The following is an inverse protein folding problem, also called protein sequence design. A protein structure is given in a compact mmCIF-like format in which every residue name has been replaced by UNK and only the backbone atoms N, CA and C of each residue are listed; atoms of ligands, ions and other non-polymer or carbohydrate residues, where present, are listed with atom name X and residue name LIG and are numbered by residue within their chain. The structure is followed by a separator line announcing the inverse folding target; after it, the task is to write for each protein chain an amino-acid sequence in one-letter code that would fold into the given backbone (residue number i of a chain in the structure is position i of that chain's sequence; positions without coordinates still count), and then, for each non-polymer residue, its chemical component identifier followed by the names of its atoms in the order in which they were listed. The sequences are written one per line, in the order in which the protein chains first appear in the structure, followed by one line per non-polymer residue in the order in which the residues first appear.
data_IF_599130911470
#
_entry.id   IF_599130911470
#
_cell.length_a   1.000
_cell.length_b   1.000
_cell.length_c   1.000
_cell.angle_alpha   90.00
_cell.angle_beta   90.00
_cell.angle_gamma   90.00
#
_symmetry.space_group_name_H-M   'P 1'
#
loop_
_entity.id
_entity.type
_entity.pdbx_description
1 polymer ?
#
# COMPACT_ATOMS: atom_id res chain seq x y z
N UNK A 1 8.45 -7.10 26.82
CA UNK A 1 7.36 -8.21 27.24
C UNK A 1 7.99 -8.79 29.06
N UNK A 2 7.35 -7.76 30.07
CA UNK A 2 8.36 -8.20 31.31
C UNK A 2 7.26 -9.65 31.64
N UNK A 3 6.08 -10.55 31.05
CA UNK A 3 5.82 -12.06 31.34
C UNK A 3 6.23 -12.32 30.05
N UNK A 4 6.73 -14.03 30.25
CA UNK A 4 6.89 -14.84 29.05
C UNK A 4 7.42 -14.38 27.86
N UNK A 5 8.77 -13.30 27.80
CA UNK A 5 8.75 -12.62 26.65
C UNK A 5 9.36 -13.86 25.30
N UNK A 6 9.56 -14.70 25.35
CA UNK A 6 10.03 -16.08 24.71
C UNK A 6 9.12 -16.27 23.82
N UNK A 7 7.73 -16.31 24.30
CA UNK A 7 6.36 -16.47 24.26
C UNK A 7 5.89 -15.25 22.91
N UNK A 8 5.68 -14.14 23.44
CA UNK A 8 5.55 -13.18 23.37
C UNK A 8 5.90 -12.97 21.94
N UNK A 9 7.49 -12.93 21.88
CA UNK A 9 7.94 -12.57 20.91
C UNK A 9 8.28 -13.67 19.90
N UNK A 10 8.07 -14.75 20.36
CA UNK A 10 7.99 -16.08 18.94
C UNK A 10 6.40 -15.88 18.68
N UNK A 11 5.21 -15.69 19.06
CA UNK A 11 3.86 -16.00 18.57
C UNK A 11 3.88 -15.17 17.44
N UNK A 12 4.19 -13.96 17.10
CA UNK A 12 3.94 -13.65 15.59
C UNK A 12 4.88 -14.00 14.72
N UNK A 13 3.97 -14.83 13.64
CA UNK A 13 4.46 -15.67 12.43
C UNK A 13 4.98 -16.96 12.54
N UNK A 14 4.18 -17.41 13.82
CA UNK A 14 4.35 -18.94 14.17
C UNK A 14 3.04 -19.54 13.61
N UNK A 15 2.17 -19.07 13.21
CA UNK A 15 1.03 -19.38 12.91
C UNK A 15 0.02 -20.17 13.52
N UNK A 16 -0.12 -20.10 14.48
CA UNK A 16 -0.86 -20.83 15.39
C UNK A 16 0.41 -21.71 16.13
N UNK A 17 1.26 -22.61 16.30
CA UNK A 17 2.09 -23.68 16.32
C UNK A 17 1.69 -23.73 17.78
N UNK A 18 2.31 -22.41 18.49
CA UNK A 18 2.89 -22.30 19.87
C UNK A 18 1.57 -22.12 21.08
N UNK A 19 0.96 -21.23 20.38
CA UNK A 19 -0.66 -20.95 21.29
C UNK A 19 -1.46 -20.58 20.12
N UNK A 20 -2.97 -20.51 20.79
CA UNK A 20 -4.17 -19.22 19.87
C UNK A 20 -3.82 -18.24 20.59
N UNK A 21 -3.77 -17.03 19.56
CA UNK A 21 -3.63 -15.47 20.09
C UNK A 21 -5.01 -15.21 20.77
N UNK A 22 -5.26 -15.25 21.82
CA UNK A 22 -6.59 -14.89 22.56
C UNK A 22 -7.26 -13.50 22.59
N UNK A 23 -6.12 -12.12 22.84
CA UNK A 23 -6.54 -10.94 23.00
C UNK A 23 -5.09 -10.21 22.78
N UNK A 24 -5.14 -9.36 21.95
CA UNK A 24 -3.91 -8.03 21.62
C UNK A 24 -4.09 -6.61 21.77
N UNK A 25 -3.02 -6.34 22.61
CA UNK A 25 -3.33 -4.61 22.92
C UNK A 25 -2.26 -3.99 21.25
N UNK A 26 -2.79 -3.19 20.80
CA UNK A 26 -1.53 -2.60 19.70
C UNK A 26 -1.90 -1.33 19.31
N UNK A 27 -0.88 -0.66 19.73
CA UNK A 27 -0.06 0.54 19.46
C UNK A 27 -1.29 0.88 17.95
N UNK A 28 -2.06 2.40 18.28
CA UNK A 28 -2.87 2.91 17.01
C UNK A 28 -2.20 4.11 16.32
N UNK A 29 -2.76 4.47 15.51
CA UNK A 29 -1.97 5.33 14.93
C UNK A 29 -3.65 6.57 14.59
N UNK A 30 -3.48 7.93 15.12
CA UNK A 30 -4.76 8.56 14.73
C UNK A 30 -5.01 8.92 13.15
N UNK A 31 -6.04 8.23 12.37
CA UNK A 31 -6.46 8.78 10.74
C UNK A 31 -7.08 10.03 10.91
N UNK A 32 -6.94 11.13 10.05
CA UNK A 32 -8.23 12.13 10.07
C UNK A 32 -9.17 11.54 9.15
N UNK A 33 -10.16 11.94 9.04
CA UNK A 33 -11.58 11.37 8.65
C UNK A 33 -11.18 11.92 6.81
N UNK A 34 -11.40 11.32 6.11
CA UNK A 34 -10.97 11.47 4.21
C UNK A 34 -9.99 11.09 4.20
N UNK A 35 -8.65 10.78 5.22
CA UNK A 35 -7.37 11.07 4.69
C UNK A 35 -7.51 10.06 3.49
N UNK A 36 -6.16 10.71 2.43
CA UNK A 36 -6.34 10.01 1.23
C UNK A 36 -4.68 9.73 0.87
N UNK A 37 -4.29 9.02 0.43
CA UNK A 37 -2.78 8.71 0.06
C UNK A 37 -2.90 9.17 -1.59
N UNK A 38 -1.38 9.88 -1.45
CA UNK A 38 -1.14 10.13 -3.19
C UNK A 38 -0.04 8.98 -3.17
N UNK A 39 -0.36 8.37 -4.29
CA UNK A 39 0.05 6.85 -4.87
C UNK A 39 1.02 7.13 -6.29
N UNK A 40 2.27 7.27 -5.76
CA UNK A 40 3.80 7.18 -7.25
C UNK A 40 3.64 5.99 -7.79
N UNK A 41 3.04 5.87 -8.89
CA UNK A 41 4.03 4.76 -9.66
C UNK A 41 5.20 4.80 -10.50
N UNK A 42 6.30 4.75 -9.91
CA UNK A 42 7.59 4.41 -10.88
C UNK A 42 7.99 3.51 -11.56
N UNK A 43 8.21 3.63 -13.15
CA UNK A 43 8.65 2.16 -13.92
C UNK A 43 10.18 2.49 -13.97
N UNK A 44 10.76 1.04 -13.58
CA UNK A 44 12.48 0.74 -13.52
C UNK A 44 12.24 -0.59 -13.56
N UNK A 45 13.52 -0.60 -13.99
CA UNK A 45 14.63 -1.84 -14.24
C UNK A 45 15.66 -1.92 -13.39
N UNK A 46 15.73 -1.14 -12.80
CA UNK A 46 16.64 -1.27 -11.51
C UNK A 46 16.09 -0.70 -10.12
N UNK A 47 15.20 -1.55 -9.49
CA UNK A 47 13.66 -1.05 -8.13
C UNK A 47 14.86 -1.29 -7.04
N UNK A 48 16.08 -1.71 -6.89
CA UNK A 48 16.97 -1.93 -6.09
C UNK A 48 16.86 -0.70 -5.54
N UNK A 49 18.11 -0.12 -6.27
CA UNK A 49 18.47 1.26 -6.37
C UNK A 49 17.86 2.45 -6.17
N UNK A 50 16.58 2.35 -6.71
CA UNK A 50 15.53 3.34 -6.53
C UNK A 50 14.82 3.19 -5.17
N UNK A 51 14.59 2.01 -5.14
CA UNK A 51 14.19 1.80 -3.50
C UNK A 51 14.86 2.31 -2.01
N UNK A 52 16.38 1.68 -2.32
CA UNK A 52 17.38 2.41 -1.31
C UNK A 52 17.57 4.13 -1.52
N UNK A 53 16.87 4.85 -2.84
CA UNK A 53 17.59 6.29 -2.58
C UNK A 53 15.77 7.03 -2.00
N UNK A 54 14.84 6.22 -1.39
CA UNK A 54 13.70 7.00 -0.95
C UNK A 54 14.04 6.62 0.93
N UNK A 55 13.45 8.16 1.19
CA UNK A 55 14.25 8.26 2.47
C UNK A 55 13.12 8.38 3.60
N UNK A 56 11.34 8.83 2.77
CA UNK A 56 10.56 9.70 3.65
C UNK A 56 9.16 9.51 2.71
N UNK A 57 8.97 8.06 2.26
CA UNK A 57 7.71 7.61 2.07
C UNK A 57 6.84 6.62 3.24
N UNK A 58 5.51 7.28 3.27
CA UNK A 58 4.63 6.51 4.61
C UNK A 58 4.68 5.22 4.33
N UNK A 59 4.60 4.95 2.70
CA UNK A 59 4.34 3.19 2.16
C UNK A 59 5.28 3.30 1.14
N UNK A 60 5.73 2.46 1.51
CA UNK A 60 6.50 1.79 -0.12
C UNK A 60 6.06 0.31 -0.45
N UNK A 61 5.73 -0.29 -1.67
CA UNK A 61 5.80 -1.46 -2.45
C UNK A 61 6.67 -1.49 -3.94
N UNK A 62 5.96 -2.79 -4.33
CA UNK A 62 6.64 -2.37 -5.51
C UNK A 62 5.95 -4.37 -6.33
N UNK A 63 5.48 -4.17 -7.52
CA UNK A 63 5.30 -4.95 -8.27
C UNK A 63 6.29 -5.12 -9.25
N UNK A 64 6.96 -6.39 -9.64
CA UNK A 64 7.61 -7.15 -10.61
C UNK A 64 6.85 -7.37 -11.69
N UNK A 65 7.07 -7.09 -13.13
CA UNK A 65 6.77 -7.57 -14.20
C UNK A 65 7.64 -8.28 -14.86
N UNK A 66 7.35 -9.08 -15.99
CA UNK A 66 8.59 -9.87 -16.93
C UNK A 66 9.51 -8.42 -17.66
N UNK A 67 8.68 -7.12 -17.99
CA UNK A 67 9.85 -6.37 -18.67
C UNK A 67 10.20 -4.89 -17.79
N UNK A 68 9.57 -4.55 -16.74
CA UNK A 68 10.04 -3.61 -15.82
C UNK A 68 9.29 -3.87 -14.53
N UNK A 69 9.67 -3.14 -13.12
CA UNK A 69 9.25 -3.03 -11.77
C UNK A 69 8.57 -1.89 -11.66
N UNK A 70 7.31 -1.70 -11.44
CA UNK A 70 6.59 -0.68 -10.79
C UNK A 70 6.80 -0.40 -9.52
N UNK A 71 7.54 0.22 -8.61
CA UNK A 71 7.53 0.72 -7.37
C UNK A 71 6.59 1.86 -7.20
N UNK A 72 6.02 1.70 -5.87
CA UNK A 72 4.61 2.20 -5.40
C UNK A 72 5.00 2.93 -4.32
N UNK A 73 5.12 4.07 -4.34
CA UNK A 73 5.19 5.03 -3.14
C UNK A 73 4.19 5.97 -2.36
N UNK A 74 3.67 5.72 -1.07
CA UNK A 74 2.39 6.45 -0.89
C UNK A 74 2.87 7.68 0.29
N UNK A 75 2.25 8.71 0.08
CA UNK A 75 2.16 9.57 1.29
C UNK A 75 0.78 10.01 1.38
N UNK A 76 0.76 9.50 3.25
CA UNK A 76 -0.70 10.39 3.55
C UNK A 76 -0.94 11.74 2.88
N UNK A 77 -2.05 11.99 2.40
CA UNK A 77 -2.33 13.50 2.57
C UNK A 77 -3.67 13.92 2.87
N UNK A 78 -3.58 15.19 3.55
CA UNK A 78 -4.76 16.20 3.64
C UNK A 78 -5.74 16.44 2.67
N UNK A 79 -7.07 16.05 2.57
CA UNK A 79 -7.96 16.13 1.40
C UNK A 79 -7.36 17.76 1.17
N UNK A 80 -6.98 18.64 2.15
CA UNK A 80 -7.31 20.35 2.23
C UNK A 80 -6.06 20.16 0.93
N UNK A 81 -5.13 19.52 0.50
CA UNK A 81 -3.84 19.21 -0.43
C UNK A 81 -4.17 19.12 -1.72
N UNK A 82 -5.36 18.57 -1.72
CA UNK A 82 -5.81 18.22 -3.65
C UNK A 82 -5.72 19.30 -4.27
N UNK A 83 -5.71 18.73 -5.59
CA UNK A 83 -6.11 19.85 -6.95
C UNK A 83 -7.12 20.40 -6.90
N UNK A 84 -8.37 21.31 -7.49
CA UNK A 84 -9.60 21.62 -7.77
C UNK A 84 -10.48 20.39 -7.75
N UNK A 85 -9.58 19.78 -8.82
CA UNK A 85 -10.65 18.65 -9.67
C UNK A 85 -9.91 17.19 -9.52
N UNK A 86 -9.39 16.74 -8.12
CA UNK A 86 -8.84 15.77 -7.78
C UNK A 86 -9.46 14.11 -8.48
N UNK A 87 -9.14 13.70 -9.56
CA UNK A 87 -9.87 12.09 -9.61
C UNK A 87 -9.44 10.85 -8.71
N UNK A 88 -10.48 10.92 -8.00
CA UNK A 88 -10.32 9.51 -6.75
C UNK A 88 -10.63 7.92 -6.82
N UNK A 89 -9.35 7.62 -7.25
CA UNK A 89 -9.43 6.24 -7.27
C UNK A 89 -9.52 4.99 -6.30
N UNK A 90 -10.42 3.86 -6.93
CA UNK A 90 -10.90 3.18 -6.07
C UNK A 90 -11.10 2.11 -6.45
N UNK A 91 -10.98 1.16 -5.85
CA UNK A 91 -10.17 -0.75 -5.76
C UNK A 91 -11.49 -1.23 -5.43
N UNK A 92 -12.52 -0.87 -4.15
CA UNK A 92 -13.58 -2.24 -3.98
C UNK A 92 -14.70 -1.83 -4.53
N UNK A 93 -14.78 -2.03 -6.01
CA UNK A 93 -16.15 -1.83 -6.70
C UNK A 93 -15.78 -3.75 -7.44
N UNK A 94 -16.84 -4.47 -6.94
CA UNK A 94 -16.75 -5.91 -7.82
C UNK A 94 -16.21 -5.95 -8.76
N UNK A 95 -16.75 -5.30 -10.40
CA UNK A 95 -16.23 -5.15 -10.96
C UNK A 95 -14.67 -4.39 -11.19
N UNK A 96 -13.72 -4.39 -9.94
CA UNK A 96 -12.66 -3.53 -10.34
C UNK A 96 -11.54 -4.53 -10.58
N UNK A 97 -10.53 -3.96 -11.43
CA UNK A 97 -9.46 -5.37 -12.05
C UNK A 97 -8.87 -5.76 -10.89
N UNK A 98 -7.73 -6.57 -10.50
CA UNK A 98 -6.76 -6.87 -9.53
C UNK A 98 -6.07 -5.81 -9.19
N UNK A 99 -5.57 -5.43 -8.67
CA UNK A 99 -4.70 -4.26 -8.21
C UNK A 99 -3.59 -4.46 -8.92
N UNK A 100 -2.84 -4.93 -9.37
CA UNK A 100 -1.71 -5.55 -10.15
C UNK A 100 -1.63 -4.73 -11.91
N UNK A 101 -3.16 -5.22 -12.05
CA UNK A 101 -3.80 -5.58 -13.84
C UNK A 101 -3.65 -3.88 -13.79
N UNK A 102 -4.39 -3.37 -12.56
CA UNK A 102 -4.97 -1.57 -12.56
C UNK A 102 -3.25 -1.24 -12.68
N UNK A 103 -2.21 -1.72 -12.08
CA UNK A 103 -0.86 -0.74 -12.03
C UNK A 103 -0.13 -0.99 -13.82
N UNK A 104 -0.55 -2.31 -14.28
CA UNK A 104 -0.28 -2.82 -15.68
C UNK A 104 -0.67 -1.84 -16.91
N UNK A 105 -2.22 -1.83 -16.41
CA UNK A 105 -2.49 -0.79 -17.51
C UNK A 105 -2.71 0.46 -17.33
N UNK A 106 -1.64 0.79 -16.04
CA UNK A 106 -1.45 2.23 -16.19
C UNK A 106 -0.22 2.78 -17.20
N UNK A 107 0.41 1.94 -17.18
CA UNK A 107 1.64 1.80 -18.25
C UNK A 107 1.46 1.28 -19.28
N UNK A 108 0.20 0.86 -19.86
CA UNK A 108 -0.32 0.43 -21.43
C UNK A 108 -0.84 1.54 -21.89
N UNK A 109 -1.36 2.51 -20.99
CA UNK A 109 -2.32 3.93 -21.31
C UNK A 109 -1.04 5.05 -21.51
N UNK A 110 0.06 5.04 -20.85
CA UNK A 110 1.25 6.45 -21.15
C UNK A 110 1.99 5.88 -20.60
N UNK A 111 2.98 6.72 -21.61
CA UNK A 111 4.54 6.56 -21.45
C UNK A 111 5.52 7.17 -20.11
N UNK A 112 4.03 7.90 -19.43
CA UNK A 112 4.75 8.51 -18.30
C UNK A 112 5.93 7.58 -17.77
N UNK A 113 6.80 7.87 -16.98
CA UNK A 113 7.75 7.57 -15.68
C UNK A 113 7.60 7.17 -14.93
N UNK A 114 6.34 8.56 -14.53
CA UNK A 114 6.02 8.78 -13.30
C UNK A 114 4.43 8.63 -13.52
N UNK A 115 3.27 8.18 -12.37
CA UNK A 115 2.15 7.95 -13.02
C UNK A 115 1.39 8.46 -11.33
N UNK A 116 0.77 9.65 -11.30
CA UNK A 116 0.21 9.75 -9.72
C UNK A 116 -1.36 9.41 -9.37
N UNK A 117 -1.79 9.07 -8.58
CA UNK A 117 -3.16 8.80 -8.62
C UNK A 117 -3.46 8.90 -6.68
N UNK A 118 -4.79 9.56 -6.67
CA UNK A 118 -5.42 9.52 -5.35
C UNK A 118 -5.76 8.21 -4.54
N UNK A 119 -5.87 7.78 -3.49
CA UNK A 119 -6.33 6.23 -3.10
C UNK A 119 -7.14 6.80 -2.08
N UNK A 120 -8.38 6.39 -1.57
CA UNK A 120 -8.66 6.79 -0.16
C UNK A 120 -7.83 6.10 0.63
N UNK A 121 -7.64 6.00 1.75
CA UNK A 121 -6.97 5.31 2.98
C UNK A 121 -7.02 3.86 2.87
N UNK A 122 -8.45 4.00 3.15
CA UNK A 122 -9.35 2.33 3.16
C UNK A 122 -9.14 1.71 1.75
N UNK A 123 -9.40 2.31 0.60
CA UNK A 123 -8.82 1.47 -1.06
C UNK A 123 -7.70 1.12 -1.21
N UNK A 124 -6.81 2.09 -0.26
CA UNK A 124 -5.16 1.67 -0.59
C UNK A 124 -5.12 0.39 0.39
N UNK A 125 -4.88 0.46 1.75
CA UNK A 125 -4.95 -0.66 2.54
C UNK A 125 -5.48 -1.48 1.98
N UNK A 126 -6.23 -1.93 1.70
CA UNK A 126 -7.25 -3.32 1.17
C UNK A 126 -7.19 -2.97 -0.80
N UNK A 127 -5.95 -2.68 -1.28
CA UNK A 127 -6.27 -2.62 -2.60
C UNK A 127 -5.95 -3.75 -2.89
N UNK A 128 -5.19 -5.08 -2.20
CA UNK A 128 -5.16 -6.54 -3.06
C UNK A 128 -6.30 -7.52 -2.08
N UNK A 129 -7.22 -6.68 -1.26
CA UNK A 129 -8.10 -7.58 -0.66
C UNK A 129 -9.12 -7.69 -2.02
N UNK A 130 -9.69 -8.98 -2.59
CA UNK A 130 -10.83 -9.47 -3.35
C UNK A 130 -11.71 -9.64 -2.34
N UNK A 131 -11.12 -9.96 -0.96
CA UNK A 131 -12.70 -10.88 -0.07
C UNK A 131 -13.85 -10.25 0.83
N UNK A 132 -12.90 -8.47 0.46
CA UNK A 132 -14.00 -7.10 1.49
C UNK A 132 -15.42 -6.92 0.49
N UNK A 133 -15.75 -8.00 -0.30
CA UNK A 133 -16.70 -7.74 -1.35
C UNK A 133 -18.13 -8.19 -0.50
#
# INVERSE_FOLDING_TARGET
PTEDSDLFCGAPGACGTFALLITATLSVITAKSGCLVRCNYFRTNRPIEYLSSLNHEDYVDAIMFSDYTAVITGERIDPLSLPKTPKIQIFSKAWDPWYYQHVKALYSKSDLRVITEYVSLKNYLFRYARGAF
#
